data_IF_822894927695
#
_entry.id   IF_822894927695
#
_cell.length_a   1.000
_cell.length_b   1.000
_cell.length_c   1.000
_cell.angle_alpha   90.00
_cell.angle_beta   90.00
_cell.angle_gamma   90.00
#
_symmetry.space_group_name_H-M   'P 1'
#
loop_
_entity.id
_entity.type
_entity.pdbx_description
1 polymer ?
#
# COMPACT_ATOMS: atom_id res chain seq x y z
N UNK A 1 -21.43 -31.58 -12.03
CA UNK A 1 -22.19 -31.44 -10.57
C UNK A 1 -21.56 -30.29 -10.07
N UNK A 2 -22.32 -29.59 -9.93
CA UNK A 2 -21.65 -27.69 -9.53
C UNK A 2 -21.88 -27.77 -7.76
N UNK A 3 -20.90 -27.71 -7.17
CA UNK A 3 -20.59 -28.14 -5.40
C UNK A 3 -20.05 -26.59 -5.15
N UNK A 4 -19.97 -25.43 -6.08
CA UNK A 4 -19.23 -24.68 -5.85
C UNK A 4 -20.06 -22.96 -5.87
N UNK A 5 -21.58 -23.14 -5.05
CA UNK A 5 -22.13 -21.82 -5.32
C UNK A 5 -21.81 -20.87 -3.89
N UNK A 6 -21.39 -21.62 -2.83
CA UNK A 6 -20.92 -20.90 -1.57
C UNK A 6 -19.93 -20.32 -1.22
N UNK A 7 -18.75 -20.19 -2.22
CA UNK A 7 -17.18 -19.96 -2.06
C UNK A 7 -16.78 -18.73 -2.95
N UNK A 8 -18.21 -18.58 -4.19
CA UNK A 8 -17.81 -17.57 -4.91
C UNK A 8 -17.34 -15.51 -4.52
N UNK A 9 -18.29 -15.34 -2.92
CA UNK A 9 -18.31 -13.66 -3.11
C UNK A 9 -17.29 -13.43 -2.03
N UNK A 10 -16.34 -14.47 -2.17
CA UNK A 10 -14.71 -13.85 -1.21
C UNK A 10 -14.32 -13.10 -2.25
N UNK A 11 -13.81 -11.70 -2.12
CA UNK A 11 -13.20 -10.89 -3.62
C UNK A 11 -11.87 -11.25 -3.56
N UNK A 12 -10.95 -11.94 -3.90
CA UNK A 12 -9.81 -12.72 -4.35
C UNK A 12 -8.83 -11.31 -4.08
N UNK A 13 -7.98 -11.50 -3.14
CA UNK A 13 -6.90 -10.76 -2.84
C UNK A 13 -6.11 -10.06 -4.35
N UNK A 14 -5.80 -10.77 -5.16
CA UNK A 14 -5.74 -10.50 -6.51
C UNK A 14 -6.16 -9.02 -6.95
N UNK A 15 -7.67 -9.02 -6.27
CA UNK A 15 -8.74 -8.39 -7.24
C UNK A 15 -8.12 -6.53 -6.74
N UNK A 16 -7.65 -6.73 -5.07
CA UNK A 16 -7.11 -5.72 -4.41
C UNK A 16 -5.84 -5.13 -5.02
N UNK A 17 -4.85 -6.06 -5.11
CA UNK A 17 -3.88 -5.46 -5.38
C UNK A 17 -3.95 -4.92 -7.07
N UNK A 18 -4.51 -5.44 -7.91
CA UNK A 18 -5.09 -5.06 -9.08
C UNK A 18 -5.54 -3.39 -8.86
N UNK A 19 -6.18 -3.39 -8.32
CA UNK A 19 -7.30 -2.19 -7.49
C UNK A 19 -5.84 -1.06 -7.25
N UNK A 20 -5.70 -1.67 -6.20
CA UNK A 20 -4.64 -0.45 -4.99
C UNK A 20 -3.23 -0.16 -5.19
N UNK A 21 -2.97 -1.12 -5.59
CA UNK A 21 -1.22 -1.23 -6.59
C UNK A 21 -1.08 -0.02 -7.07
N UNK A 22 -1.75 -0.18 -8.01
CA UNK A 22 -1.83 1.23 -9.15
C UNK A 22 -2.14 2.12 -8.35
N UNK A 23 -2.91 2.29 -7.82
CA UNK A 23 -3.43 3.66 -7.49
C UNK A 23 -2.71 4.29 -6.31
N UNK A 24 -1.84 3.29 -5.62
CA UNK A 24 -1.18 4.30 -4.09
C UNK A 24 0.45 4.25 -4.70
N UNK A 25 0.83 4.40 -5.83
CA UNK A 25 1.66 4.08 -6.41
C UNK A 25 1.66 5.58 -7.48
N UNK A 26 0.61 6.06 -8.35
CA UNK A 26 0.15 7.39 -9.00
C UNK A 26 -0.19 8.41 -7.72
N UNK A 27 -0.46 7.88 -6.81
CA UNK A 27 -0.48 8.99 -5.52
C UNK A 27 1.21 9.11 -4.92
N UNK A 28 1.45 8.06 -4.90
CA UNK A 28 3.14 8.32 -4.58
C UNK A 28 3.92 9.28 -5.88
N UNK A 29 4.10 8.40 -6.70
CA UNK A 29 4.50 9.33 -8.31
C UNK A 29 4.29 10.67 -8.85
N UNK A 30 2.93 11.02 -8.51
CA UNK A 30 2.24 11.10 -9.83
C UNK A 30 2.22 10.40 -11.29
N UNK A 31 1.06 10.93 -11.64
CA UNK A 31 1.25 10.14 -13.33
C UNK A 31 2.05 10.09 -14.15
N UNK A 32 3.15 10.75 -14.36
CA UNK A 32 4.06 11.21 -15.34
C UNK A 32 4.87 10.32 -14.88
N UNK A 33 5.24 9.96 -13.19
CA UNK A 33 6.56 10.03 -12.90
C UNK A 33 6.24 8.23 -12.46
N UNK A 34 5.04 7.64 -12.62
CA UNK A 34 5.06 6.38 -12.37
C UNK A 34 4.32 5.75 -13.98
N UNK A 35 4.60 6.79 -15.00
CA UNK A 35 4.13 5.94 -16.07
C UNK A 35 6.21 5.35 -16.50
N UNK A 36 7.38 6.37 -16.53
CA UNK A 36 8.43 6.04 -16.14
C UNK A 36 8.73 4.83 -15.11
N UNK A 37 7.91 4.57 -14.05
CA UNK A 37 8.27 3.51 -13.27
C UNK A 37 7.82 2.27 -13.40
N UNK A 38 6.67 2.66 -14.10
CA UNK A 38 6.31 1.23 -14.46
C UNK A 38 6.28 0.76 -15.56
N UNK A 39 6.91 1.50 -16.44
CA UNK A 39 8.15 1.05 -17.91
C UNK A 39 9.09 0.70 -17.31
N UNK A 40 9.82 1.31 -16.66
CA UNK A 40 11.38 0.30 -16.12
C UNK A 40 10.99 -1.12 -15.16
N UNK A 41 10.28 -1.03 -14.40
CA UNK A 41 9.56 -2.30 -13.84
C UNK A 41 9.65 -3.26 -14.60
N UNK A 42 8.98 -3.27 -15.90
CA UNK A 42 8.60 -4.11 -16.90
C UNK A 42 9.62 -4.41 -17.91
N UNK A 43 10.97 -3.71 -17.88
CA UNK A 43 12.37 -4.03 -18.51
C UNK A 43 12.55 -4.74 -17.62
N UNK A 44 13.08 -4.84 -16.67
CA UNK A 44 13.27 -5.44 -14.79
C UNK A 44 12.54 -6.91 -14.82
N UNK A 45 12.02 -6.83 -15.14
CA UNK A 45 10.77 -7.94 -14.91
C UNK A 45 10.19 -8.35 -13.07
N UNK A 46 9.71 -7.10 -13.34
CA UNK A 46 9.23 -6.92 -11.72
C UNK A 46 10.15 -6.17 -11.10
N UNK A 47 11.38 -5.95 -11.13
CA UNK A 47 11.90 -4.97 -9.99
C UNK A 47 12.78 -3.81 -11.00
N UNK A 48 12.97 -2.87 -10.16
CA UNK A 48 13.31 -1.60 -11.17
C UNK A 48 14.54 -1.36 -11.55
N UNK A 49 15.49 -1.13 -12.52
CA UNK A 49 16.80 -1.17 -13.34
C UNK A 49 17.24 -0.08 -12.78
N UNK A 50 16.58 1.15 -13.15
CA UNK A 50 16.92 2.38 -12.51
C UNK A 50 17.25 2.74 -11.14
N UNK A 51 18.54 3.08 -10.90
CA UNK A 51 18.90 3.72 -9.81
C UNK A 51 18.02 4.31 -8.92
N UNK A 52 17.37 5.81 -9.35
CA UNK A 52 16.45 6.20 -8.55
C UNK A 52 15.32 5.12 -8.05
N UNK A 53 14.67 4.75 -8.81
CA UNK A 53 13.37 3.78 -8.32
C UNK A 53 14.01 2.38 -7.30
N UNK A 54 15.43 1.93 -7.71
CA UNK A 54 15.59 0.85 -7.04
C UNK A 54 15.95 1.33 -5.69
N UNK A 55 16.34 2.24 -4.94
CA UNK A 55 16.10 2.99 -4.12
C UNK A 55 15.32 3.13 -3.48
N UNK A 56 13.97 3.71 -4.19
CA UNK A 56 12.17 3.79 -3.47
C UNK A 56 11.59 2.05 -3.37
N UNK A 57 12.61 1.34 -4.08
CA UNK A 57 12.11 0.05 -4.23
C UNK A 57 12.68 -1.11 -2.78
N UNK A 58 13.79 -0.79 -2.41
CA UNK A 58 14.51 -1.88 -1.58
C UNK A 58 14.28 -0.73 0.03
N UNK A 59 14.47 -1.50 1.35
CA UNK A 59 14.63 -0.70 2.25
C UNK A 59 15.49 0.60 2.43
N UNK A 60 14.65 1.75 2.59
CA UNK A 60 15.46 2.90 3.26
C UNK A 60 15.47 3.83 4.05
N UNK A 61 16.29 4.40 4.66
CA UNK A 61 16.74 5.02 5.46
C UNK A 61 17.65 6.51 5.06
N UNK A 62 16.60 7.83 5.38
CA UNK A 62 16.65 9.16 5.36
C UNK A 62 17.21 9.97 6.43
N UNK A 63 18.22 10.99 6.55
CA UNK A 63 18.49 11.63 7.78
C UNK A 63 17.48 12.64 7.05
N UNK A 64 16.50 13.29 7.99
CA UNK A 64 16.06 14.78 7.88
C UNK A 64 16.05 15.59 8.45
N UNK A 65 16.42 16.97 9.29
CA UNK A 65 16.92 17.50 10.03
C UNK A 65 16.78 16.77 11.50
N UNK A 66 17.93 16.20 11.28
CA UNK A 66 18.56 15.17 12.23
C UNK A 66 17.89 13.75 13.15
N UNK A 67 16.67 13.98 12.61
CA UNK A 67 15.94 12.13 12.53
C UNK A 67 15.97 11.43 11.73
N UNK A 68 16.07 10.33 11.78
CA UNK A 68 16.22 9.14 11.09
C UNK A 68 14.65 8.75 10.60
N UNK A 69 14.46 8.70 9.13
CA UNK A 69 12.98 8.32 8.69
C UNK A 69 13.63 6.63 8.07
N UNK A 70 12.78 6.12 8.34
CA UNK A 70 13.04 3.75 8.16
C UNK A 70 11.76 4.26 7.15
N UNK A 71 12.13 3.10 5.56
CA UNK A 71 10.78 2.67 4.98
C UNK A 71 11.35 1.05 4.81
N UNK A 72 10.52 0.30 4.71
CA UNK A 72 10.74 -1.19 4.75
C UNK A 72 10.72 -1.58 3.35
N UNK A 73 10.81 -0.54 2.49
CA UNK A 73 10.49 -0.86 0.71
C UNK A 73 9.60 -1.05 0.28
N UNK A 74 9.13 -0.74 -0.86
CA UNK A 74 7.85 -0.24 -1.55
C UNK A 74 6.62 -1.43 -2.01
N UNK A 75 7.52 -2.76 -1.72
CA UNK A 75 6.08 -3.97 -1.35
C UNK A 75 5.70 -3.44 -0.24
N UNK A 76 6.61 -3.84 0.67
CA UNK A 76 5.85 -3.63 2.35
C UNK A 76 4.64 -2.34 2.46
N UNK A 77 5.11 -1.06 2.10
CA UNK A 77 4.19 -0.18 2.29
C UNK A 77 3.19 -0.60 1.55
N UNK A 78 3.19 -1.12 0.03
CA UNK A 78 1.80 -1.35 -1.09
C UNK A 78 0.91 -3.13 0.15
N UNK A 79 2.33 -3.53 0.30
CA UNK A 79 1.18 -5.12 1.39
C UNK A 79 0.38 -4.31 2.94
N UNK A 80 0.94 -3.55 3.34
CA UNK A 80 -0.27 -2.42 4.38
C UNK A 80 -0.91 -2.19 3.72
N UNK A 81 -1.18 -1.23 3.04
CA UNK A 81 -2.26 -0.67 2.57
C UNK A 81 -2.95 -1.50 1.84
N UNK A 82 -2.91 -2.48 0.37
CA UNK A 82 -3.51 -3.53 0.07
C UNK A 82 -4.58 -4.00 1.44
N UNK A 83 -3.76 -5.17 2.09
CA UNK A 83 -4.40 -5.56 3.33
C UNK A 83 -5.03 -4.67 3.88
N UNK A 84 -4.96 -3.61 4.75
CA UNK A 84 -5.98 -2.66 5.47
C UNK A 84 -7.17 -2.96 4.29
N UNK A 85 -7.19 -2.39 2.88
CA UNK A 85 -8.05 -2.04 2.49
C UNK A 85 -8.91 -3.30 2.19
N UNK A 86 -8.16 -4.80 2.34
CA UNK A 86 -9.10 -5.82 1.94
C UNK A 86 -9.87 -6.28 3.25
N UNK A 87 -9.34 -6.26 4.52
CA UNK A 87 -9.97 -6.49 5.86
C UNK A 87 -10.68 -5.40 5.83
N UNK A 88 -10.61 -4.15 5.65
CA UNK A 88 -11.97 -3.56 5.72
C UNK A 88 -13.14 -4.18 5.39
N UNK A 89 -13.20 -3.89 4.07
CA UNK A 89 -14.17 -4.62 3.13
C UNK A 89 -14.60 -6.32 3.70
N UNK A 90 -13.69 -6.96 3.66
CA UNK A 90 -14.44 -7.99 4.29
C UNK A 90 -15.01 -8.60 5.76
N UNK A 91 -15.23 -6.83 6.38
CA UNK A 91 -15.52 -6.54 7.82
C UNK A 91 -16.71 -6.18 7.55
N UNK A 92 -17.16 -5.21 6.66
CA UNK A 92 -18.20 -4.78 6.41
C UNK A 92 -19.02 -5.53 5.03
N UNK A 93 -19.16 -6.09 5.26
CA UNK A 93 -19.95 -7.30 4.50
C UNK A 93 -21.41 -6.69 4.52
N UNK A 94 -22.02 -5.71 3.43
CA UNK A 94 -23.47 -5.87 2.93
C UNK A 94 -24.06 -7.48 3.06
N UNK A 95 -24.89 -7.93 3.74
CA UNK A 95 -26.34 -9.10 3.33
C UNK A 95 -27.48 -8.57 3.25
N UNK A 96 -28.61 -8.80 2.52
CA UNK A 96 -29.85 -8.31 2.59
C UNK A 96 -30.71 -8.15 3.88
N UNK A 97 -29.51 -8.06 5.09
CA UNK A 97 -30.67 -7.73 6.38
C UNK A 97 -29.97 -6.42 6.78
N UNK A 98 -28.53 -5.96 5.99
CA UNK A 98 -27.80 -4.70 6.51
C UNK A 98 -26.53 -5.52 6.77
N UNK A 99 -25.57 -4.33 6.95
CA UNK A 99 -24.02 -4.46 7.21
C UNK A 99 -24.26 -5.54 8.84
N UNK A 100 -23.65 -6.99 8.32
CA UNK A 100 -23.17 -7.66 9.50
C UNK A 100 -21.97 -7.75 9.71
N UNK A 101 -21.56 -7.96 10.97
CA UNK A 101 -20.19 -7.75 11.51
C UNK A 101 -20.19 -9.63 11.49
N UNK A 102 -19.27 -10.02 11.06
CA UNK A 102 -18.80 -12.04 11.00
C UNK A 102 -18.53 -11.73 12.54
N UNK A 103 -19.84 -12.61 13.49
CA UNK A 103 -19.19 -13.10 14.54
C UNK A 103 -18.57 -14.37 14.85
N UNK A 104 -17.52 -14.79 14.94
CA UNK A 104 -16.59 -16.16 15.55
C UNK A 104 -16.92 -16.19 16.57
N UNK A 105 -17.40 -17.22 17.21
CA UNK A 105 -17.74 -17.50 18.71
C UNK A 105 -16.44 -17.36 19.49
N UNK A 106 -15.27 -17.04 19.10
CA UNK A 106 -14.10 -17.66 19.92
C UNK A 106 -12.86 -16.32 18.93
N UNK A 107 -13.52 -15.53 18.69
CA UNK A 107 -12.41 -13.94 17.91
C UNK A 107 -11.79 -12.99 18.85
N UNK A 108 -11.03 -12.89 19.18
CA UNK A 108 -10.33 -11.60 19.81
C UNK A 108 -10.43 -10.43 18.86
N UNK A 109 -11.53 -9.93 18.51
CA UNK A 109 -11.48 -9.17 17.60
C UNK A 109 -10.62 -7.68 17.95
N UNK A 110 -9.88 -7.37 19.07
CA UNK A 110 -9.60 -5.98 19.65
C UNK A 110 -8.32 -6.56 19.12
N UNK A 111 -7.71 -7.35 19.23
CA UNK A 111 -6.37 -7.56 19.16
C UNK A 111 -6.29 -7.93 17.49
N UNK A 112 -7.38 -8.29 16.12
CA UNK A 112 -6.90 -8.04 14.70
C UNK A 112 -6.89 -6.48 14.26
N UNK A 113 -7.71 -5.72 14.84
CA UNK A 113 -8.11 -4.77 14.42
C UNK A 113 -6.70 -3.51 14.71
N UNK A 114 -6.08 -3.92 16.10
CA UNK A 114 -5.42 -3.24 16.46
C UNK A 114 -3.68 -3.92 15.66
N UNK A 115 -3.61 -4.79 15.21
CA UNK A 115 -2.76 -5.13 14.32
C UNK A 115 -2.78 -4.91 13.06
N UNK A 116 -3.77 -4.99 12.53
CA UNK A 116 -4.32 -3.43 11.15
C UNK A 116 -3.65 -2.27 10.81
N UNK A 117 -4.63 -1.76 12.39
CA UNK A 117 -4.08 -0.56 12.05
C UNK A 117 -2.48 0.13 12.17
N UNK A 118 -1.38 -1.20 12.91
CA UNK A 118 0.05 -1.18 13.71
C UNK A 118 0.12 -1.22 11.84
N UNK A 119 0.32 -2.17 11.20
CA UNK A 119 0.51 -2.12 9.78
C UNK A 119 0.38 -1.66 8.65
N UNK A 120 -1.02 -0.79 9.02
CA UNK A 120 -1.34 0.52 7.56
C UNK A 120 -0.23 1.96 8.67
N UNK A 121 -0.22 1.92 9.48
CA UNK A 121 0.50 3.17 10.33
C UNK A 121 2.06 2.71 9.60
N UNK A 122 2.68 1.71 9.42
CA UNK A 122 4.27 1.16 9.48
C UNK A 122 3.94 1.29 7.74
N UNK A 123 3.30 1.43 6.51
CA UNK A 123 3.05 1.82 5.49
C UNK A 123 2.79 3.49 5.19
N UNK A 124 2.53 4.06 6.22
CA UNK A 124 2.03 5.60 6.20
C UNK A 124 3.56 5.88 6.26
N UNK A 125 4.44 5.18 7.60
CA UNK A 125 5.41 5.75 7.37
C UNK A 125 6.44 5.46 6.29
N UNK A 126 6.36 3.80 5.86
CA UNK A 126 7.55 4.23 4.22
C UNK A 126 6.81 5.04 3.35
N UNK A 127 5.90 5.19 3.13
CA UNK A 127 4.88 6.23 2.03
C UNK A 127 5.89 7.43 2.54
N UNK A 128 5.45 8.41 3.58
CA UNK A 128 6.64 9.56 3.32
C UNK A 128 8.05 9.64 4.04
N UNK A 129 8.26 8.39 4.42
CA UNK A 129 10.16 8.38 4.22
C UNK A 129 10.64 8.53 2.46
N UNK A 130 9.65 7.69 1.59
CA UNK A 130 9.88 7.51 0.47
C UNK A 130 9.31 9.34 -0.35
N UNK A 131 8.55 9.82 -0.07
CA UNK A 131 8.41 11.29 -0.34
C UNK A 131 9.58 12.14 -0.53
N UNK A 132 9.60 12.21 1.21
CA UNK A 132 10.76 13.00 1.86
C UNK A 132 12.29 12.51 0.99
N UNK A 133 12.36 11.10 0.92
CA UNK A 133 13.70 11.13 -0.27
C UNK A 133 13.49 11.79 -1.69
N UNK A 134 12.29 11.46 -2.03
CA UNK A 134 11.89 12.35 -3.70
C UNK A 134 12.23 13.77 -3.50
N UNK A 135 11.53 14.66 -2.44
CA UNK A 135 11.49 15.77 -1.96
C UNK A 135 13.13 16.54 -1.92
N UNK A 136 14.10 15.03 -1.06
CA UNK A 136 15.56 15.53 -1.12
C UNK A 136 15.92 15.56 -2.65
N UNK A 137 15.75 14.62 -3.39
CA UNK A 137 16.18 14.53 -4.36
C UNK A 137 15.49 14.79 -5.68
N UNK A 138 14.85 15.98 -5.57
CA UNK A 138 13.94 16.11 -6.83
C UNK A 138 14.54 16.26 -7.82
N UNK A 139 15.98 16.51 -8.37
CA UNK A 139 16.73 16.66 -9.77
C UNK A 139 17.00 15.46 -10.19
N UNK A 140 16.57 14.04 -9.89
CA UNK A 140 16.78 12.98 -9.83
C UNK A 140 15.09 12.25 -10.08
N UNK A 141 14.11 12.89 -9.83
CA UNK A 141 12.77 12.51 -9.97
C UNK A 141 11.62 13.51 -10.88
N UNK A 142 12.44 14.08 -11.90
CA UNK A 142 11.61 14.78 -13.08
C UNK A 142 10.26 14.63 -13.51
N UNK A 143 9.37 15.57 -13.33
CA UNK A 143 7.74 15.16 -13.49
C UNK A 143 7.37 14.46 -12.27
N UNK A 144 8.20 14.88 -10.94
CA UNK A 144 7.65 14.45 -10.02
C UNK A 144 6.44 15.39 -9.45
N UNK A 145 4.68 14.70 -9.44
CA UNK A 145 3.55 15.70 -8.96
C UNK A 145 2.90 14.64 -7.82
N UNK A 146 3.55 13.58 -6.93
CA UNK A 146 2.70 12.92 -6.47
C UNK A 146 2.04 13.74 -4.88
N UNK A 147 0.54 12.93 -4.45
CA UNK A 147 0.58 13.87 -3.18
C UNK A 147 0.68 13.15 -2.04
N UNK A 148 1.62 14.37 -1.40
CA UNK A 148 2.24 13.20 -0.10
C UNK A 148 1.25 13.99 1.04
N UNK A 149 -0.15 14.20 0.71
CA UNK A 149 -1.06 14.31 1.94
C UNK A 149 -2.07 13.52 1.93
N UNK A 150 -2.07 12.23 0.80
CA UNK A 150 -3.21 11.57 1.00
C UNK A 150 -3.08 10.25 1.80
N UNK A 151 -2.41 10.15 3.04
CA UNK A 151 -2.03 9.65 3.79
C UNK A 151 -2.02 9.81 5.25
N UNK A 152 -3.12 9.34 6.35
CA UNK A 152 -3.40 9.59 7.28
C UNK A 152 -2.86 8.47 8.08
N UNK A 153 -2.37 8.95 9.39
CA UNK A 153 -2.16 8.06 10.84
C UNK A 153 -3.53 7.57 11.39
N UNK A 154 -3.43 5.96 11.73
CA UNK A 154 -5.06 5.77 12.47
C UNK A 154 -3.97 6.03 13.89
N UNK A 155 -5.14 6.99 14.72
CA UNK A 155 -4.73 6.84 16.62
C UNK A 155 -5.90 5.75 16.99
#
# INVERSE_FOLDING_TARGET
YELHTGMSDTPRIQDYIDRYEKRYLIDLFGKALYDEFEADLILGAGTPTEARFLELFEPLAIDYCGRVYNSEGMAEMLKGFIYYEYVKDMTNQMTSIGNVLPKGENSNRATDIAMLYTRYNEAVKSYRTMVLHICQNLSNYSGYSGNPKGTAYWI
#
